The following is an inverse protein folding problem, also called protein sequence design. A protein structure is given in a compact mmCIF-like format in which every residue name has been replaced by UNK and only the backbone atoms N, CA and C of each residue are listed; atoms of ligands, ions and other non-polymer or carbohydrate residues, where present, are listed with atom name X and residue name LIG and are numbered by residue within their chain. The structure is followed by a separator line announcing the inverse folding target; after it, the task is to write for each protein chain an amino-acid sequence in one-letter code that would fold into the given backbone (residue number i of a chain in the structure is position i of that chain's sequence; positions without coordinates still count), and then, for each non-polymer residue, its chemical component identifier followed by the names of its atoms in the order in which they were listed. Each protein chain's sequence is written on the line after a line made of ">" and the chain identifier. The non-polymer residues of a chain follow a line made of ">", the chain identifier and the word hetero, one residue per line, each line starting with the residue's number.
data_IF_850763895250
#
_entry.id   IF_850763895250
#
_cell.length_a   1.000
_cell.length_b   1.000
_cell.length_c   1.000
_cell.angle_alpha   90.00
_cell.angle_beta   90.00
_cell.angle_gamma   90.00
#
_symmetry.space_group_name_H-M   'P 1'
#
loop_
_entity.id
_entity.type
_entity.pdbx_description
1 polymer ?
#
# COMPACT_ATOMS: atom_id res chain seq x y z
N UNK A 1 -32.84 6.78 -2.86
CA UNK A 1 -32.56 5.84 -3.46
C UNK A 1 -31.38 5.40 -3.30
N UNK A 2 -31.91 3.79 -3.21
CA UNK A 2 -31.25 2.72 -2.59
C UNK A 2 -30.38 2.68 -3.29
N UNK A 3 -28.99 2.81 -2.71
CA UNK A 3 -27.70 1.81 -3.39
C UNK A 3 -27.19 0.98 -2.15
N UNK A 4 -27.92 -0.23 -2.49
CA UNK A 4 -27.96 -1.61 -1.58
C UNK A 4 -26.56 -2.06 -2.28
N UNK A 5 -25.97 -1.71 -2.23
CA UNK A 5 -24.53 -2.53 -2.98
C UNK A 5 -24.25 -3.74 -1.94
N UNK A 6 -24.62 -4.63 -2.88
CA UNK A 6 -24.23 -5.99 -2.02
C UNK A 6 -22.59 -6.26 -1.41
N UNK A 7 -22.55 -5.84 -0.23
CA UNK A 7 -21.14 -6.07 0.40
C UNK A 7 -20.96 -6.98 0.90
N UNK A 8 -19.67 -7.52 -0.17
CA UNK A 8 -18.94 -8.51 -0.27
C UNK A 8 -18.21 -8.07 1.44
N UNK A 9 -18.12 -9.07 2.34
CA UNK A 9 -17.51 -8.49 3.34
C UNK A 9 -16.21 -8.49 3.07
N UNK A 10 -15.28 -7.73 2.61
CA UNK A 10 -14.08 -7.25 2.42
C UNK A 10 -12.85 -7.35 3.64
N UNK A 11 -12.20 -7.81 3.85
CA UNK A 11 -11.16 -7.96 4.55
C UNK A 11 -9.91 -6.91 4.20
N UNK A 12 -9.27 -6.38 5.58
CA UNK A 12 -8.17 -5.45 5.59
C UNK A 12 -7.19 -5.85 6.34
N UNK A 13 -6.09 -5.72 6.19
CA UNK A 13 -4.46 -5.40 6.63
C UNK A 13 -4.69 -3.83 7.90
N UNK A 14 -4.19 -3.64 8.81
CA UNK A 14 -4.02 -3.09 9.67
C UNK A 14 -2.30 -3.23 9.45
N UNK A 15 -1.56 -2.00 9.74
CA UNK A 15 -0.49 -1.69 10.19
C UNK A 15 0.10 -0.68 10.85
N UNK A 16 0.34 -0.62 11.99
CA UNK A 16 0.14 0.96 12.86
C UNK A 16 1.72 0.66 13.96
N UNK A 17 2.38 1.95 13.44
CA UNK A 17 3.55 2.03 13.94
C UNK A 17 3.92 3.25 14.54
N UNK A 18 4.57 3.82 15.53
CA UNK A 18 5.05 5.06 15.88
C UNK A 18 6.63 5.53 15.36
N UNK A 19 6.77 5.65 14.40
CA UNK A 19 8.30 6.60 14.44
C UNK A 19 8.57 8.22 14.96
N UNK A 20 10.42 7.70 15.74
CA UNK A 20 10.62 8.87 16.02
C UNK A 20 11.08 10.34 15.47
N UNK A 21 10.02 10.25 14.07
CA UNK A 21 10.27 11.16 13.05
C UNK A 21 9.41 12.01 12.52
N UNK A 22 9.68 13.62 12.20
CA UNK A 22 8.59 14.66 12.12
C UNK A 22 7.66 13.48 10.58
N UNK A 23 5.90 14.36 10.41
CA UNK A 23 5.35 13.85 9.50
C UNK A 23 6.09 14.25 7.89
N UNK A 24 6.60 15.16 7.99
CA UNK A 24 6.98 15.66 6.89
C UNK A 24 8.55 14.40 6.45
N UNK A 25 8.88 14.32 7.19
CA UNK A 25 10.12 12.96 7.04
C UNK A 25 9.60 11.88 6.50
N UNK A 26 8.78 11.32 7.37
CA UNK A 26 7.80 10.43 6.66
C UNK A 26 7.10 10.48 5.36
N UNK A 27 6.45 11.81 5.40
CA UNK A 27 6.06 11.52 4.28
C UNK A 27 6.36 11.51 2.83
N UNK A 28 8.16 12.18 2.88
CA UNK A 28 8.48 12.22 1.80
C UNK A 28 9.19 11.16 1.72
N UNK A 29 8.98 9.76 2.49
CA UNK A 29 9.77 8.44 1.88
C UNK A 29 8.48 7.84 1.54
N UNK A 30 6.96 8.38 1.62
CA UNK A 30 5.89 7.79 1.32
C UNK A 30 5.80 8.47 -0.19
N UNK A 31 6.01 9.36 -0.47
CA UNK A 31 5.81 10.08 -1.78
C UNK A 31 6.91 10.52 -2.57
N UNK A 32 8.16 9.47 -2.83
CA UNK A 32 9.83 10.21 -3.27
C UNK A 32 9.43 8.63 -3.95
N UNK A 33 9.71 8.62 -4.99
CA UNK A 33 9.77 7.15 -5.90
C UNK A 33 10.74 6.51 -5.79
N UNK A 34 12.02 7.47 -5.62
CA UNK A 34 13.15 6.47 -5.35
C UNK A 34 13.80 6.40 -3.74
N UNK A 35 12.39 6.76 -3.08
CA UNK A 35 12.39 6.28 -1.58
C UNK A 35 11.40 4.94 -1.66
N UNK A 36 10.70 5.12 -1.97
CA UNK A 36 9.63 3.82 -2.47
C UNK A 36 10.39 3.01 -2.74
N UNK A 37 11.38 3.16 -3.82
CA UNK A 37 11.94 1.83 -3.95
C UNK A 37 12.89 1.39 -3.52
N UNK A 38 13.10 1.78 -2.32
CA UNK A 38 14.06 1.15 -1.18
C UNK A 38 13.35 0.62 -0.01
N UNK A 39 11.72 0.94 0.60
CA UNK A 39 11.38 0.28 1.61
C UNK A 39 10.07 -1.09 0.44
N UNK A 40 9.94 -0.74 -0.22
CA UNK A 40 8.69 -1.38 -1.18
C UNK A 40 9.03 -1.87 -2.29
N UNK A 41 9.21 -1.29 -3.09
CA UNK A 41 9.16 -1.82 -4.60
C UNK A 41 9.59 -0.93 -5.31
N UNK A 42 10.29 -0.59 -6.59
CA UNK A 42 10.55 0.59 -7.58
C UNK A 42 9.32 1.01 -8.20
N UNK A 43 8.58 2.07 -8.23
CA UNK A 43 7.51 2.38 -9.15
C UNK A 43 7.88 2.49 -10.16
N UNK A 44 6.81 2.49 -11.36
CA UNK A 44 7.44 2.99 -13.08
C UNK A 44 6.13 4.23 -13.40
N UNK A 45 6.56 5.06 -13.49
CA UNK A 45 6.09 6.51 -13.98
C UNK A 45 5.07 7.28 -12.45
N UNK A 46 5.41 7.11 -11.42
CA UNK A 46 4.77 7.64 -10.18
C UNK A 46 5.50 9.19 -9.95
N UNK A 47 4.16 9.66 -9.66
CA UNK A 47 4.29 11.14 -9.49
C UNK A 47 3.06 11.17 -7.75
N UNK A 48 3.36 11.81 -6.83
CA UNK A 48 2.23 12.20 -5.81
C UNK A 48 1.67 13.44 -5.90
N UNK A 49 0.37 13.04 -7.29
CA UNK A 49 -0.63 13.78 -7.40
C UNK A 49 -1.79 12.21 -7.75
N UNK A 50 -2.81 13.12 -7.52
CA UNK A 50 -4.40 12.41 -7.09
C UNK A 50 -4.60 12.14 -8.89
N UNK A 51 -4.98 10.96 -9.39
CA UNK A 51 -5.16 10.40 -10.49
C UNK A 51 -3.97 9.89 -11.53
N UNK A 52 -2.50 10.25 -11.12
CA UNK A 52 -1.30 9.43 -12.03
C UNK A 52 -1.28 8.20 -11.51
N UNK A 53 -1.58 7.33 -12.49
CA UNK A 53 -1.19 6.38 -12.71
C UNK A 53 0.23 5.35 -12.93
N UNK A 54 0.82 4.25 -12.09
CA UNK A 54 1.76 3.73 -12.11
C UNK A 54 2.08 2.46 -11.73
N UNK A 55 3.44 1.72 -11.72
CA UNK A 55 2.88 -0.23 -11.66
C UNK A 55 4.07 -0.03 -10.82
N UNK A 56 3.97 -1.33 -10.20
CA UNK A 56 5.29 -2.05 -9.15
C UNK A 56 5.65 -3.25 -10.17
N UNK A 57 6.53 -3.82 -10.19
CA UNK A 57 6.64 -4.89 -10.52
C UNK A 57 6.89 -6.16 -9.76
N UNK A 58 6.71 -7.53 -9.84
CA UNK A 58 6.82 -8.60 -8.73
C UNK A 58 7.08 -9.71 -9.54
N UNK A 59 7.09 -11.11 -8.65
CA UNK A 59 7.26 -12.27 -9.32
C UNK A 59 6.00 -12.77 -9.96
N UNK A 60 5.95 -12.95 -11.13
CA UNK A 60 4.69 -13.45 -12.15
C UNK A 60 4.25 -14.49 -11.31
N UNK A 61 3.02 -14.85 -11.57
CA UNK A 61 2.56 -16.19 -11.38
C UNK A 61 1.30 -16.79 -12.41
N UNK A 62 1.17 -18.01 -12.39
CA UNK A 62 0.19 -18.54 -12.75
C UNK A 62 0.32 -17.74 -14.79
N UNK A 63 -1.04 -17.30 -14.60
CA UNK A 63 -1.28 -16.39 -15.89
C UNK A 63 -1.32 -14.56 -15.70
N UNK A 64 -0.84 -14.59 -14.24
CA UNK A 64 -0.46 -13.23 -14.28
C UNK A 64 1.03 -12.65 -14.02
N UNK A 65 1.42 -12.09 -14.93
CA UNK A 65 2.75 -11.45 -15.29
C UNK A 65 3.65 -10.93 -13.87
N UNK A 66 3.53 -10.23 -12.66
CA UNK A 66 3.91 -9.78 -11.83
C UNK A 66 3.56 -8.47 -11.79
N UNK A 67 2.49 -8.04 -13.27
CA UNK A 67 2.31 -6.41 -12.91
C UNK A 67 1.43 -5.76 -11.78
N UNK A 68 1.72 -5.05 -11.32
CA UNK A 68 0.26 -4.74 -9.98
C UNK A 68 0.41 -2.75 -10.88
N UNK A 69 -1.00 -2.72 -10.93
CA UNK A 69 -1.26 -1.60 -11.24
C UNK A 69 -1.90 -0.46 -10.46
N UNK A 70 -1.32 0.34 -9.99
CA UNK A 70 -2.02 1.65 -9.43
C UNK A 70 -2.31 2.48 -9.57
N UNK A 71 -3.09 3.58 -9.11
CA UNK A 71 -3.49 4.64 -9.14
C UNK A 71 -4.03 5.46 -8.10
N UNK A 72 -2.68 6.86 -8.18
CA UNK A 72 -3.23 7.72 -6.60
C UNK A 72 -4.66 8.17 -6.46
N UNK A 73 -5.24 7.66 -5.33
CA UNK A 73 -6.33 8.11 -5.05
C UNK A 73 -6.32 9.01 -4.19
N UNK A 74 -5.76 9.71 -3.17
CA UNK A 74 -5.44 11.09 -2.86
C UNK A 74 -4.50 11.33 -1.84
N UNK A 75 -4.21 12.29 -2.21
CA UNK A 75 -2.83 13.30 -1.93
C UNK A 75 -3.18 14.49 -0.40
N UNK A 76 -2.96 14.53 0.46
CA UNK A 76 -3.36 15.08 1.64
C UNK A 76 -2.05 15.28 2.47
N UNK A 77 -0.65 16.36 1.98
CA UNK A 77 0.21 16.95 2.13
C UNK A 77 0.31 16.23 4.09
N UNK A 78 1.27 15.28 4.39
CA UNK A 78 1.79 15.12 5.94
C UNK A 78 0.43 14.32 6.75
N UNK A 79 -0.52 14.38 6.32
CA UNK A 79 -1.38 13.48 7.00
C UNK A 79 -1.98 12.26 6.05
N UNK A 80 -2.19 12.56 4.52
CA UNK A 80 -2.88 10.95 4.00
C UNK A 80 -2.62 10.83 3.01
N UNK A 81 -2.30 9.97 2.32
CA UNK A 81 -1.75 9.12 1.03
C UNK A 81 -2.52 7.37 1.16
N UNK A 82 -3.59 7.88 -0.39
CA UNK A 82 -4.13 6.43 -0.82
C UNK A 82 -3.68 6.18 -2.21
N UNK A 83 -3.65 5.30 -2.34
CA UNK A 83 -3.68 4.52 -3.77
C UNK A 83 -4.47 3.21 -3.87
N UNK A 84 -5.03 3.31 -5.45
CA UNK A 84 -5.40 1.80 -5.67
C UNK A 84 -4.39 0.61 -6.04
N UNK A 85 -4.87 -0.36 -5.88
CA UNK A 85 -3.95 -1.42 -5.78
C UNK A 85 -4.71 -2.54 -6.82
N UNK A 86 -4.24 -2.71 -7.93
CA UNK A 86 -4.93 -4.13 -9.40
C UNK A 86 -3.66 -4.91 -9.70
N UNK A 87 -4.28 -6.36 -8.78
CA UNK A 87 -2.81 -6.96 -9.28
C UNK A 87 -3.51 -8.85 -9.28
N UNK A 88 -3.26 -9.45 -10.19
CA UNK A 88 -3.34 -11.35 -10.35
C UNK A 88 -3.95 -11.16 -11.55
N UNK A 89 -4.83 -12.18 -11.71
CA UNK A 89 -5.07 -12.90 -12.70
C UNK A 89 -6.75 -13.57 -12.20
N UNK A 90 -7.68 -13.62 -13.02
CA UNK A 90 -8.86 -13.86 -12.53
C UNK A 90 -9.14 -15.89 -12.40
N UNK A 91 -8.22 -16.41 -13.67
CA UNK A 91 -7.97 -17.91 -13.52
C UNK A 91 -6.91 -18.24 -12.36
N UNK A 92 -6.45 -17.36 -11.72
CA UNK A 92 -5.78 -17.70 -10.68
C UNK A 92 -6.16 -18.13 -9.17
N UNK A 93 -5.76 -18.87 -8.57
CA UNK A 93 -6.02 -19.25 -7.32
C UNK A 93 -4.65 -19.08 -6.50
N UNK A 94 -4.93 -18.71 -5.35
CA UNK A 94 -4.03 -17.76 -4.25
C UNK A 94 -2.90 -16.99 -4.66
N UNK A 95 -1.73 -17.20 -4.66
CA UNK A 95 -0.46 -16.12 -5.24
C UNK A 95 -1.06 -15.86 -6.81
N UNK A 96 -1.19 -14.63 -7.21
CA UNK A 96 -1.66 -14.21 -8.15
C UNK A 96 -2.97 -14.07 -8.61
N UNK A 97 -3.98 -14.61 -7.43
CA UNK A 97 -5.15 -14.13 -7.84
C UNK A 97 -5.92 -13.04 -7.59
N UNK A 98 -7.00 -12.24 -8.34
CA UNK A 98 -7.34 -11.12 -9.00
C UNK A 98 -7.63 -10.18 -7.36
N UNK A 99 -6.89 -9.28 -7.50
CA UNK A 99 -6.70 -8.52 -6.24
C UNK A 99 -7.56 -6.42 -7.17
N UNK A 100 -8.18 -6.49 -6.28
CA UNK A 100 -8.54 -4.75 -7.05
C UNK A 100 -9.11 -4.32 -5.34
N UNK A 101 -7.88 -3.61 -4.71
CA UNK A 101 -7.73 -3.39 -3.68
C UNK A 101 -7.01 -1.95 -3.23
N UNK A 102 -7.50 -1.29 -2.70
CA UNK A 102 -7.00 0.06 -1.40
C UNK A 102 -5.62 0.30 -0.80
N UNK A 103 -4.63 1.12 -0.71
CA UNK A 103 -3.72 0.98 0.38
C UNK A 103 -3.91 2.25 0.79
N UNK A 104 -3.96 2.63 1.97
CA UNK A 104 -4.12 4.39 2.91
C UNK A 104 -3.46 3.99 3.85
N UNK A 105 -2.02 5.21 3.21
CA UNK A 105 -1.38 5.69 4.90
C UNK A 105 -2.05 6.82 5.53
N UNK A 106 -2.23 6.93 6.96
CA UNK A 106 -2.46 7.64 7.43
C UNK A 106 -1.47 8.46 8.75
N UNK A 107 -1.33 9.67 8.88
CA UNK A 107 -0.03 10.27 9.67
C UNK A 107 -0.76 10.92 10.22
N UNK A 108 -0.30 10.74 11.96
CA UNK A 108 -0.89 11.28 12.95
C UNK A 108 0.56 11.81 13.73
N UNK A 109 0.59 13.47 14.24
CA UNK A 109 1.50 13.39 15.09
C UNK A 109 1.49 13.49 16.71
N UNK A 110 1.99 12.64 17.39
CA UNK A 110 2.26 12.07 18.35
C UNK A 110 3.09 12.53 19.24
N UNK A 111 2.79 12.54 20.54
CA UNK A 111 4.21 12.64 21.68
C UNK A 111 5.03 11.77 21.26
N UNK A 112 6.85 11.88 21.16
CA UNK A 112 8.15 10.93 20.53
C UNK A 112 7.69 11.00 19.11
N UNK A 113 7.02 11.06 18.40
CA UNK A 113 7.42 11.32 16.75
C UNK A 113 5.42 11.64 16.10
N UNK A 114 5.45 10.17 14.64
CA UNK A 114 4.92 10.15 14.05
C UNK A 114 4.32 8.82 14.22
N UNK A 115 2.84 8.67 14.10
CA UNK A 115 2.25 7.63 14.10
C UNK A 115 1.78 7.19 12.81
N UNK A 116 2.23 6.16 12.10
CA UNK A 116 1.77 5.69 10.91
C UNK A 116 0.95 5.10 10.79
N UNK A 117 -0.08 4.97 10.41
CA UNK A 117 -1.36 3.98 10.22
C UNK A 117 -1.42 3.21 8.92
N UNK A 118 -1.04 2.39 8.43
CA UNK A 118 -1.67 1.50 6.85
C UNK A 118 -2.72 0.76 6.78
N UNK A 119 -3.57 0.85 6.18
CA UNK A 119 -4.72 0.24 6.00
C UNK A 119 -4.56 0.01 4.22
N UNK A 120 -4.64 -1.70 4.34
CA UNK A 120 -4.59 -2.51 2.62
C UNK A 120 -6.36 -3.12 2.87
N UNK A 121 -7.01 -2.67 2.17
CA UNK A 121 -8.36 -2.96 2.61
C UNK A 121 -8.67 -3.69 0.44
N UNK A 122 -10.16 -4.58 0.62
CA UNK A 122 -11.07 -4.66 -0.57
C UNK A 122 -10.66 -5.91 -0.83
N UNK A 123 -9.59 -7.32 0.42
CA UNK A 123 -9.49 -8.76 -0.18
C UNK A 123 -10.81 -9.60 -0.01
N UNK A 124 -11.02 -10.30 -0.70
CA UNK A 124 -12.18 -10.80 -0.73
C UNK A 124 -11.92 -12.50 -0.27
N UNK A 125 -12.46 -12.93 0.58
CA UNK A 125 -12.39 -14.27 1.24
C UNK A 125 -13.11 -15.24 0.87
N UNK A 126 -13.08 -16.27 0.53
CA UNK A 126 -11.33 -17.20 0.62
C UNK A 126 -10.63 -16.87 -0.48
N UNK A 127 -11.02 -16.38 -1.80
CA UNK A 127 -10.35 -16.30 -3.03
C UNK A 127 -8.91 -15.87 -3.19
N UNK A 128 -8.14 -14.31 -1.91
CA UNK A 128 -7.77 -13.60 -1.69
C UNK A 128 -6.88 -14.45 -0.45
N UNK A 129 -7.69 -15.37 0.27
CA UNK A 129 -6.85 -15.33 1.64
C UNK A 129 -5.48 -16.44 1.69
N UNK A 130 -4.82 -16.31 0.82
CA UNK A 130 -2.96 -16.42 0.54
C UNK A 130 -2.04 -15.13 0.46
N UNK A 131 -3.07 -14.05 -0.34
CA UNK A 131 -2.98 -13.03 -0.81
C UNK A 131 -2.89 -11.97 1.11
N UNK A 132 -3.77 -11.84 1.40
CA UNK A 132 -4.04 -11.24 2.35
C UNK A 132 -3.15 -12.14 3.75
N UNK A 133 -2.70 -12.93 3.96
CA UNK A 133 -1.61 -13.45 4.68
C UNK A 133 -0.53 -13.34 4.32
N UNK A 134 0.28 -13.27 3.17
CA UNK A 134 1.50 -13.19 2.44
C UNK A 134 1.71 -11.61 2.84
N UNK A 135 0.88 -10.54 1.91
CA UNK A 135 0.82 -9.35 2.62
C UNK A 135 0.84 -9.03 3.87
N UNK A 136 -0.49 -9.40 4.54
CA UNK A 136 -0.16 -8.64 5.79
C UNK A 136 1.47 -8.98 6.29
N UNK A 137 1.73 -10.65 6.27
CA UNK A 137 3.35 -10.27 6.69
C UNK A 137 4.17 -9.67 6.27
N UNK A 138 3.84 -9.17 4.49
CA UNK A 138 5.12 -8.48 3.53
C UNK A 138 4.87 -6.63 4.28
N UNK A 139 4.02 -6.12 4.46
CA UNK A 139 3.00 -5.28 5.66
C UNK A 139 3.89 -4.86 6.47
N UNK A 140 4.24 -5.71 7.48
CA UNK A 140 4.88 -5.84 8.69
C UNK A 140 6.19 -5.49 8.41
N UNK A 141 6.90 -6.22 7.85
CA UNK A 141 8.44 -6.05 7.17
C UNK A 141 8.70 -4.82 6.44
N UNK A 142 7.91 -4.84 5.99
CA UNK A 142 8.34 -3.03 4.64
C UNK A 142 8.04 -2.55 5.31
N UNK A 143 6.73 -1.98 6.46
CA UNK A 143 6.75 -0.62 6.92
C UNK A 143 7.89 -0.01 8.11
N UNK A 144 8.76 -1.42 8.58
CA UNK A 144 9.49 -0.49 9.55
C UNK A 144 11.04 -0.46 8.70
N UNK A 145 10.83 -0.54 7.34
CA UNK A 145 12.65 0.12 7.18
C UNK A 145 11.95 1.66 6.48
N UNK A 146 10.99 2.14 7.06
CA UNK A 146 10.58 3.19 6.86
C UNK A 146 11.75 4.25 7.56
N UNK A 147 11.84 3.83 8.94
CA UNK A 147 12.52 4.04 9.79
C UNK A 147 13.89 4.59 10.03
N UNK A 148 14.41 3.46 8.81
CA UNK A 148 16.07 3.31 8.58
C UNK A 148 16.14 4.24 7.51
N UNK A 149 15.30 4.28 6.65
CA UNK A 149 15.11 5.10 5.06
C UNK A 149 15.38 6.43 5.54
N UNK A 150 14.40 6.86 6.77
CA UNK A 150 14.28 7.74 7.34
C UNK A 150 15.61 8.57 8.41
N UNK A 151 16.24 7.85 9.28
CA UNK A 151 17.53 8.15 9.78
C UNK A 151 18.72 8.45 8.51
N UNK A 152 18.61 7.66 7.47
CA UNK A 152 20.13 8.43 6.81
C UNK A 152 19.78 9.31 5.91
N UNK A 153 18.79 9.98 5.62
CA UNK A 153 18.38 10.78 5.15
C UNK A 153 18.57 12.39 5.72
N UNK A 154 18.57 11.88 7.11
CA UNK A 154 19.08 13.32 7.86
C UNK A 154 20.16 13.79 8.10
#
# INVERSE_FOLDING_TARGET
>A
MNDAALKLETQSIVVEEVFPHTPEAIWKVLTDGALIARWLMPPTGFAPVEGTRFTFQTTAAGAWDGAIHCEVLAVVPYERFTYAWKSGHESNVGYGSKLDTVVTFTLEKVSGGTRVRLVHSGFVLPQNETAFKNMGNGWKTVVHRIDTIVAEGQ
#
